data_IF_306464788639
#
_entry.id   IF_306464788639
#
_cell.length_a   1.000
_cell.length_b   1.000
_cell.length_c   1.000
_cell.angle_alpha   90.00
_cell.angle_beta   90.00
_cell.angle_gamma   90.00
#
_symmetry.space_group_name_H-M   'P 1'
#
loop_
_entity.id
_entity.type
_entity.pdbx_description
1 polymer ?
#
# COMPACT_ATOMS: atom_id res chain seq x y z
N UNK A 1 -7.81 -1.12 -24.45
CA UNK A 1 -8.72 -2.30 -24.49
C UNK A 1 -8.84 -3.16 -23.50
N UNK A 2 -9.58 -2.55 -22.45
CA UNK A 2 -11.38 -3.25 -22.27
C UNK A 2 -10.76 -4.51 -21.22
N UNK A 3 -11.97 -4.19 -20.15
CA UNK A 3 -12.11 -5.04 -19.05
C UNK A 3 -12.78 -6.58 -19.74
N UNK A 4 -11.61 -7.15 -19.68
CA UNK A 4 -11.72 -8.87 -20.43
C UNK A 4 -11.02 -9.59 -19.07
N UNK A 5 -11.30 -9.76 -17.91
CA UNK A 5 -12.29 -11.39 -17.36
C UNK A 5 -12.26 -11.07 -15.76
N UNK A 6 -13.50 -10.84 -15.57
CA UNK A 6 -14.38 -10.65 -14.25
C UNK A 6 -13.68 -12.21 -13.67
N UNK A 7 -12.68 -12.30 -12.58
CA UNK A 7 -12.25 -13.07 -11.73
C UNK A 7 -11.62 -11.82 -10.38
N UNK A 8 -10.75 -10.80 -11.26
CA UNK A 8 -10.76 -9.97 -10.39
C UNK A 8 -11.70 -9.43 -8.96
N UNK A 9 -12.83 -9.05 -9.72
CA UNK A 9 -13.95 -8.23 -9.27
C UNK A 9 -14.88 -9.00 -8.48
N UNK A 10 -14.99 -10.55 -8.50
CA UNK A 10 -15.50 -11.39 -7.13
C UNK A 10 -14.28 -11.54 -6.10
N UNK A 11 -13.28 -11.51 -6.32
CA UNK A 11 -11.89 -11.79 -5.31
C UNK A 11 -12.12 -10.12 -4.64
N UNK A 12 -12.34 -9.05 -5.34
CA UNK A 12 -12.47 -7.90 -4.91
C UNK A 12 -13.66 -7.84 -3.81
N UNK A 13 -15.08 -8.28 -4.19
CA UNK A 13 -15.92 -8.29 -3.50
C UNK A 13 -15.92 -9.34 -2.61
N UNK A 14 -15.29 -10.34 -1.82
CA UNK A 14 -14.67 -11.12 -1.18
C UNK A 14 -13.55 -10.56 -0.05
N UNK A 15 -12.72 -9.67 -0.80
CA UNK A 15 -12.07 -9.03 0.15
C UNK A 15 -12.46 -7.60 0.90
N UNK A 16 -13.63 -6.99 0.75
CA UNK A 16 -14.13 -5.98 1.32
C UNK A 16 -15.33 -6.12 1.42
N UNK A 17 -15.85 -7.76 1.44
CA UNK A 17 -16.49 -8.08 2.64
C UNK A 17 -16.19 -8.82 3.76
N UNK A 18 -14.86 -9.74 3.31
CA UNK A 18 -13.94 -10.04 4.63
C UNK A 18 -13.16 -8.88 5.65
N UNK A 19 -13.92 -8.10 5.55
CA UNK A 19 -12.86 -7.47 6.58
C UNK A 19 -12.91 -8.22 7.60
N UNK A 20 -11.63 -8.96 8.39
CA UNK A 20 -11.54 -9.65 9.16
C UNK A 20 -10.23 -8.95 9.79
N UNK A 21 -10.57 -8.97 11.12
CA UNK A 21 -9.82 -8.10 12.52
C UNK A 21 -8.08 -9.13 12.19
N UNK A 22 -8.23 -10.09 11.63
CA UNK A 22 -6.60 -10.47 11.54
C UNK A 22 -6.07 -10.45 10.14
N UNK A 23 -6.17 -9.18 9.54
CA UNK A 23 -5.23 -9.15 8.08
C UNK A 23 -4.86 -8.24 8.35
N UNK A 24 -3.52 -7.84 8.07
CA UNK A 24 -2.67 -6.18 7.59
C UNK A 24 -3.21 -6.30 6.40
N UNK A 25 -3.53 -4.68 6.13
CA UNK A 25 -3.80 -4.20 4.71
C UNK A 25 -2.17 -3.06 4.89
N UNK A 26 -1.41 -3.30 3.52
CA UNK A 26 -0.39 -2.49 3.70
C UNK A 26 -0.06 -1.71 2.27
N UNK A 27 -0.37 -0.40 2.11
CA UNK A 27 -0.56 0.57 0.74
C UNK A 27 1.22 0.56 0.80
N UNK A 28 1.40 -0.09 -0.21
CA UNK A 28 2.77 -0.20 -1.17
C UNK A 28 3.21 0.83 -2.31
N UNK A 29 3.27 1.54 -1.70
CA UNK A 29 3.92 2.55 -3.07
C UNK A 29 5.23 2.18 -3.80
N UNK A 30 5.55 1.28 -4.78
CA UNK A 30 6.87 0.84 -5.14
C UNK A 30 6.57 1.36 -6.81
N UNK A 31 8.03 1.20 -7.64
CA UNK A 31 7.50 1.35 -8.89
C UNK A 31 8.50 2.99 -9.11
N UNK A 32 7.14 3.75 -9.02
CA UNK A 32 7.54 5.54 -9.50
C UNK A 32 8.47 6.04 -8.29
N UNK A 33 8.72 5.70 -7.31
CA UNK A 33 9.40 6.09 -6.11
C UNK A 33 10.35 5.15 -5.47
N UNK A 34 11.20 4.03 -6.69
CA UNK A 34 11.56 3.35 -6.32
C UNK A 34 11.67 2.17 -5.69
N UNK A 35 12.68 1.39 -5.12
CA UNK A 35 12.61 -0.01 -4.66
C UNK A 35 12.47 0.25 -3.24
N UNK A 36 11.25 -0.49 -2.71
CA UNK A 36 10.99 -0.27 -1.16
C UNK A 36 12.46 -0.50 -0.22
N UNK A 37 12.64 -0.05 0.71
CA UNK A 37 13.89 0.00 1.81
C UNK A 37 13.30 -1.04 2.81
N UNK A 38 14.93 -1.55 2.77
CA UNK A 38 15.06 -3.12 4.09
C UNK A 38 14.21 -2.50 5.25
N UNK A 39 13.58 -1.63 6.15
CA UNK A 39 13.83 -0.35 7.21
C UNK A 39 12.18 -0.93 6.91
N UNK A 40 11.28 -0.62 5.98
CA UNK A 40 9.84 -0.86 5.59
C UNK A 40 9.80 -2.21 5.00
N UNK A 41 10.28 -3.05 4.47
CA UNK A 41 9.87 -4.48 4.60
C UNK A 41 10.11 -5.22 5.74
N UNK A 42 11.33 -5.25 6.88
CA UNK A 42 11.37 -5.53 7.96
C UNK A 42 9.96 -4.67 8.97
N UNK A 43 10.04 -3.61 8.52
CA UNK A 43 8.19 -3.16 9.40
C UNK A 43 6.84 -4.01 9.03
N UNK A 44 6.77 -4.50 8.18
CA UNK A 44 5.99 -5.48 7.50
C UNK A 44 6.02 -6.76 8.02
N UNK A 45 7.51 -7.18 7.72
CA UNK A 45 7.39 -8.40 8.69
C UNK A 45 7.58 -8.72 10.32
N UNK A 46 7.89 -7.96 10.77
CA UNK A 46 7.71 -7.39 12.56
C UNK A 46 5.89 -7.21 12.49
N UNK A 47 5.65 -6.80 12.27
CA UNK A 47 3.96 -6.46 11.57
C UNK A 47 3.45 -7.72 11.69
N UNK A 48 3.41 -8.10 10.91
CA UNK A 48 2.88 -9.92 9.98
C UNK A 48 3.38 -10.82 11.06
N UNK A 49 3.67 -10.92 11.90
CA UNK A 49 3.08 -12.05 13.42
C UNK A 49 2.57 -11.73 13.85
N UNK A 50 1.61 -10.29 14.04
CA UNK A 50 0.47 -10.28 14.47
C UNK A 50 -1.14 -10.40 13.70
N UNK A 51 -0.49 -11.25 12.26
CA UNK A 51 -1.99 -11.46 11.71
C UNK A 51 -1.68 -12.20 10.99
N UNK A 52 -3.42 -13.23 10.77
CA UNK A 52 -2.70 -14.23 9.83
C UNK A 52 -2.95 -14.23 8.83
N UNK A 53 -3.06 -12.91 7.69
CA UNK A 53 -2.86 -12.73 6.08
C UNK A 53 -2.25 -11.15 6.33
N UNK A 54 -1.23 -10.95 5.39
CA UNK A 54 -1.14 -9.46 4.62
C UNK A 54 -1.71 -9.70 3.14
N UNK A 55 -2.24 -8.53 3.11
CA UNK A 55 -2.94 -7.76 1.62
C UNK A 55 -1.83 -6.87 1.51
N UNK A 56 -1.14 -6.88 0.02
CA UNK A 56 -0.31 -5.94 -0.11
C UNK A 56 -1.59 -5.32 -1.10
N UNK A 57 -1.56 -4.05 -1.01
CA UNK A 57 -2.59 -3.15 -2.24
C UNK A 57 -0.85 -2.24 -3.21
N UNK A 58 -0.70 -2.93 -4.19
CA UNK A 58 0.44 -1.85 -5.09
C UNK A 58 0.05 -1.80 -6.16
N UNK A 59 0.52 -0.88 -7.23
CA UNK A 59 0.03 -0.68 -8.38
C UNK A 59 1.00 0.29 -9.47
N UNK A 60 1.63 -0.25 -10.83
CA UNK A 60 2.15 0.84 -11.15
C UNK A 60 1.23 1.97 -11.99
N UNK A 61 1.27 3.10 -11.02
CA UNK A 61 0.60 4.31 -11.55
C UNK A 61 1.82 5.36 -12.58
N UNK A 62 0.63 5.38 -13.56
CA UNK A 62 1.40 6.58 -14.79
C UNK A 62 1.51 7.85 -14.36
N UNK A 63 2.43 8.41 -14.17
CA UNK A 63 2.48 9.94 -14.53
C UNK A 63 2.82 10.02 -16.12
N UNK A 64 1.75 10.86 -16.71
CA UNK A 64 1.62 10.65 -18.35
C UNK A 64 2.68 11.70 -18.51
N UNK A 65 2.99 11.55 -19.39
CA UNK A 65 4.83 12.17 -19.95
C UNK A 65 5.46 13.75 -19.41
N UNK A 66 5.51 13.21 -18.60
CA UNK A 66 6.83 14.16 -17.34
C UNK A 66 7.91 13.47 -17.11
N UNK A 67 8.69 12.81 -18.84
CA UNK A 67 9.77 12.30 -18.84
C UNK A 67 10.72 13.04 -18.15
N UNK A 68 10.75 13.86 -17.13
CA UNK A 68 12.26 14.09 -16.47
C UNK A 68 12.22 14.13 -15.33
N UNK A 69 11.07 13.48 -13.95
CA UNK A 69 10.96 13.29 -12.50
C UNK A 69 10.50 11.73 -12.38
N UNK A 70 10.23 11.30 -13.29
CA UNK A 70 9.76 9.59 -13.00
C UNK A 70 10.24 8.77 -13.94
N UNK A 71 10.55 7.47 -13.33
CA UNK A 71 11.17 6.40 -13.90
C UNK A 71 10.09 6.15 -15.30
N UNK A 72 10.37 5.49 -16.11
CA UNK A 72 9.89 4.62 -16.99
C UNK A 72 8.75 3.94 -16.65
N UNK A 73 7.42 2.99 -17.54
CA UNK A 73 6.75 2.34 -16.98
C UNK A 73 7.81 0.83 -17.03
N UNK A 74 8.89 0.63 -17.58
CA UNK A 74 9.53 -0.61 -17.56
C UNK A 74 9.88 -0.58 -16.59
N UNK A 75 11.04 0.56 -15.97
CA UNK A 75 11.41 0.99 -14.70
C UNK A 75 10.89 0.58 -13.68
N UNK A 76 9.54 1.58 -13.44
CA UNK A 76 8.71 1.25 -12.60
C UNK A 76 7.93 -0.35 -11.90
N UNK A 77 7.89 -0.74 -13.11
CA UNK A 77 7.35 -2.10 -13.06
C UNK A 77 8.81 -3.18 -12.75
N UNK A 78 9.53 -3.06 -13.01
CA UNK A 78 11.45 -3.71 -12.54
C UNK A 78 11.53 -3.19 -10.80
N UNK A 79 11.38 -2.05 -10.62
CA UNK A 79 11.11 -1.53 -9.22
C UNK A 79 10.10 -2.18 -8.07
N UNK A 80 8.97 -2.29 -8.56
CA UNK A 80 7.91 -3.07 -8.44
C UNK A 80 8.12 -4.75 -8.01
N UNK A 81 8.55 -5.04 -8.82
CA UNK A 81 9.36 -6.37 -9.18
C UNK A 81 10.34 -6.95 -7.86
N UNK A 82 11.16 -6.05 -7.96
CA UNK A 82 12.11 -6.52 -7.22
C UNK A 82 11.91 -6.16 -5.57
N UNK A 83 10.69 -4.87 -5.30
CA UNK A 83 10.52 -5.18 -3.85
C UNK A 83 9.39 -5.96 -3.48
N UNK A 84 8.69 -6.56 -4.38
CA UNK A 84 7.82 -7.73 -3.97
C UNK A 84 8.50 -8.96 -3.73
N UNK A 85 9.55 -9.30 -4.56
CA UNK A 85 10.71 -10.86 -4.48
C UNK A 85 11.10 -10.60 -2.93
N UNK A 86 11.28 -9.43 -2.89
CA UNK A 86 12.13 -9.11 -1.53
C UNK A 86 10.55 -9.34 -0.14
N UNK A 87 10.01 -8.46 -0.23
CA UNK A 87 8.96 -9.20 0.49
C UNK A 87 8.58 -10.51 0.64
N UNK A 88 8.06 -11.36 -0.30
CA UNK A 88 8.00 -12.69 -0.64
C UNK A 88 9.43 -13.57 0.39
N UNK A 89 10.27 -13.04 -0.27
CA UNK A 89 11.64 -13.77 0.54
C UNK A 89 11.65 -13.87 1.90
N UNK A 90 10.68 -12.90 2.91
CA UNK A 90 10.41 -13.09 4.40
C UNK A 90 8.96 -13.77 5.05
N UNK A 91 7.87 -13.21 4.10
CA UNK A 91 6.85 -14.06 4.11
C UNK A 91 5.98 -14.35 3.33
N UNK A 92 5.42 -16.23 3.50
CA UNK A 92 5.04 -16.77 2.49
C UNK A 92 3.23 -16.90 2.55
N UNK A 93 2.80 -15.47 3.32
CA UNK A 93 1.45 -15.11 3.07
C UNK A 93 0.67 -14.23 3.02
N UNK A 94 1.48 -13.85 1.72
CA UNK A 94 1.30 -12.17 1.22
C UNK A 94 0.58 -12.62 -0.11
N UNK A 95 -0.85 -11.86 0.13
CA UNK A 95 -1.67 -11.33 -0.93
C UNK A 95 -1.05 -10.37 -2.04
N UNK A 96 -1.06 -10.31 -3.22
CA UNK A 96 -0.80 -8.84 -3.30
C UNK A 96 -2.17 -8.77 -4.23
N UNK A 97 -2.64 -7.25 -4.32
CA UNK A 97 -3.52 -6.61 -5.09
C UNK A 97 -2.83 -5.44 -5.60
N UNK A 98 -3.09 -5.76 -6.96
CA UNK A 98 -2.52 -5.05 -7.90
C UNK A 98 -4.18 -4.05 -8.73
N UNK A 99 -5.26 -4.00 -7.74
CA UNK A 99 -5.89 -3.06 -8.91
C UNK A 99 -5.87 -1.56 -8.68
N UNK A 100 -6.76 -0.64 -9.48
CA UNK A 100 -6.60 0.50 -9.77
C UNK A 100 -6.19 1.06 -8.41
N UNK A 101 -6.07 2.94 -8.03
CA UNK A 101 -5.70 3.24 -6.55
C UNK A 101 -6.92 4.00 -5.86
N UNK A 102 -8.20 3.92 -7.11
CA UNK A 102 -9.60 3.65 -6.34
C UNK A 102 -9.98 3.01 -5.41
N UNK A 103 -9.91 2.07 -6.26
CA UNK A 103 -10.25 0.34 -5.46
C UNK A 103 -9.35 -0.03 -3.89
N UNK A 104 -8.11 0.39 -4.64
CA UNK A 104 -6.93 0.79 -3.38
C UNK A 104 -7.74 1.21 -2.27
N UNK A 105 -8.41 2.32 -2.05
CA UNK A 105 -8.81 3.57 -1.53
C UNK A 105 -9.72 3.34 -0.54
N UNK A 106 -10.78 2.47 -1.77
CA UNK A 106 -12.19 1.82 -1.15
C UNK A 106 -11.65 0.88 -0.06
N UNK A 107 -10.51 -0.18 -0.03
CA UNK A 107 -10.55 -1.24 0.57
C UNK A 107 -9.82 -0.08 1.84
N UNK A 108 -8.87 0.61 1.86
CA UNK A 108 -8.17 1.33 3.42
C UNK A 108 -9.23 1.78 3.98
N UNK A 109 -10.32 2.71 3.47
CA UNK A 109 -11.16 2.83 4.16
C UNK A 109 -11.76 2.01 5.05
N UNK A 110 -12.05 0.87 4.60
CA UNK A 110 -12.70 -0.07 5.16
C UNK A 110 -11.96 -0.89 6.03
N UNK A 111 -10.67 -1.73 5.88
CA UNK A 111 -9.85 -2.14 6.40
C UNK A 111 -9.64 -1.91 7.97
N UNK A 112 -9.36 -2.87 8.81
CA UNK A 112 -9.63 -2.85 10.08
C UNK A 112 -7.71 -2.65 10.62
N UNK A 113 -6.86 -2.84 9.71
CA UNK A 113 -5.37 -3.06 10.62
C UNK A 113 -4.53 -2.28 8.91
N UNK A 114 -4.45 -1.26 9.06
CA UNK A 114 -3.51 -0.35 7.87
C UNK A 114 -2.31 -0.37 7.76
N UNK A 115 -1.65 -0.12 6.94
CA UNK A 115 -0.27 0.30 7.42
C UNK A 115 0.21 0.93 5.99
N UNK A 116 0.29 2.03 6.25
CA UNK A 116 0.75 3.33 5.19
C UNK A 116 2.44 3.08 4.70
N UNK A 117 2.76 3.73 3.66
CA UNK A 117 4.31 3.56 3.21
C UNK A 117 4.54 4.81 2.91
N UNK A 118 3.91 5.41 1.56
CA UNK A 118 4.36 7.27 1.27
C UNK A 118 3.77 7.44 0.16
N UNK A 119 3.92 8.80 -0.15
CA UNK A 119 3.16 9.40 -1.12
C UNK A 119 1.61 10.18 -0.59
N UNK A 120 0.86 10.44 -1.16
CA UNK A 120 -0.25 11.46 -1.48
C UNK A 120 -1.72 9.99 -1.85
N UNK A 121 -1.33 9.32 -2.33
CA UNK A 121 -2.14 8.21 -1.84
C UNK A 121 -2.60 7.46 -1.03
N UNK A 122 -1.77 7.17 -0.36
CA UNK A 122 -1.32 6.51 1.49
C UNK A 122 -1.75 7.74 2.70
N UNK A 123 -1.32 8.73 1.77
CA UNK A 123 -2.01 9.84 2.73
C UNK A 123 -3.62 9.97 2.67
N UNK A 124 -4.23 9.55 1.57
CA UNK A 124 -5.18 9.83 1.38
C UNK A 124 -6.06 8.97 1.86
N UNK A 125 -5.74 7.58 1.84
CA UNK A 125 -5.88 6.50 2.53
C UNK A 125 -6.00 6.57 3.54
N UNK A 126 -5.04 6.93 4.76
CA UNK A 126 -5.20 7.28 5.96
C UNK A 126 -6.06 7.90 6.58
N UNK A 127 -6.52 9.30 6.13
CA UNK A 127 -7.38 10.34 5.90
C UNK A 127 -8.94 9.93 6.08
N UNK A 128 -8.87 8.86 5.17
CA UNK A 128 -10.88 8.43 4.94
C UNK A 128 -10.49 7.10 5.61
N UNK A 129 -9.47 6.30 6.57
CA UNK A 129 -9.51 5.29 7.23
C UNK A 129 -10.43 5.31 8.18
N UNK A 130 -11.78 4.38 8.43
CA UNK A 130 -12.14 4.14 9.56
C UNK A 130 -12.41 2.43 10.41
N UNK A 131 -10.83 2.02 10.00
CA UNK A 131 -10.69 1.07 10.73
C UNK A 131 -9.88 1.16 12.38
N UNK A 132 -9.53 -0.01 12.77
CA UNK A 132 -9.00 -0.32 14.28
C UNK A 132 -7.96 -0.01 14.76
N UNK A 133 -6.72 0.07 13.48
CA UNK A 133 -5.30 0.13 13.76
C UNK A 133 -4.95 1.00 12.65
N UNK A 134 -4.42 2.26 12.27
CA UNK A 134 -3.47 2.76 11.58
C UNK A 134 -2.15 2.75 12.03
N UNK A 135 -1.57 2.43 11.01
CA UNK A 135 0.22 1.98 11.30
C UNK A 135 0.36 2.71 10.32
N UNK A 136 2.07 3.91 10.87
CA UNK A 136 2.88 4.74 9.87
C UNK A 136 4.12 4.06 10.36
N UNK A 137 5.33 4.40 9.16
CA UNK A 137 6.69 4.67 10.12
C UNK A 137 7.19 5.94 10.39
N UNK A 138 8.05 6.34 11.03
CA UNK A 138 9.23 7.54 10.82
C UNK A 138 9.41 7.49 9.45
N UNK A 139 9.70 6.80 8.80
CA UNK A 139 9.75 6.92 7.03
C UNK A 139 8.41 7.60 6.34
N UNK A 140 7.74 7.80 6.70
CA UNK A 140 6.55 7.80 5.89
C UNK A 140 6.49 9.67 5.45
N UNK A 141 6.18 9.72 3.89
CA UNK A 141 6.34 11.35 3.66
C UNK A 141 5.38 11.32 2.66
N UNK A 142 4.20 12.15 2.96
CA UNK A 142 3.12 12.26 2.23
C UNK A 142 3.54 12.86 0.83
N UNK A 143 4.02 14.02 0.85
CA UNK A 143 4.54 14.71 -0.18
C UNK A 143 6.35 15.23 0.35
N UNK A 144 6.74 15.36 -1.01
CA UNK A 144 8.40 15.73 -0.73
C UNK A 144 8.08 17.42 0.17
N UNK A 145 7.20 17.83 0.44
CA UNK A 145 7.27 18.86 1.36
C UNK A 145 7.46 18.41 2.79
N UNK A 146 8.45 18.87 3.50
CA UNK A 146 8.51 18.69 5.05
C UNK A 146 7.32 19.32 5.93
N UNK A 147 6.36 19.66 5.25
CA UNK A 147 4.78 19.53 6.08
C UNK A 147 4.14 18.29 6.90
N UNK A 148 5.02 18.17 8.12
CA UNK A 148 4.48 17.26 9.56
C UNK A 148 2.66 17.79 9.66
N UNK A 149 1.88 18.67 9.19
CA UNK A 149 0.96 19.13 9.39
C UNK A 149 -0.17 17.84 8.96
N UNK A 150 0.29 17.36 8.15
CA UNK A 150 -0.66 16.66 7.50
C UNK A 150 -1.07 14.95 8.80
N UNK A 151 -0.44 15.12 9.53
CA UNK A 151 -0.71 13.94 10.29
C UNK A 151 -1.31 14.15 11.33
N UNK A 152 -1.87 15.77 11.92
CA UNK A 152 -2.71 16.18 12.47
C UNK A 152 -3.60 15.54 12.54
N UNK A 153 -4.25 15.23 10.56
CA UNK A 153 -5.75 15.42 10.39
C UNK A 153 -6.12 13.51 10.07
N UNK A 154 -4.55 12.87 10.52
CA UNK A 154 -5.07 11.67 10.70
C UNK A 154 -5.32 10.73 11.91
N UNK A 155 -6.80 10.41 12.48
CA UNK A 155 -7.21 9.88 13.46
C UNK A 155 -6.58 8.49 13.95
N UNK A 156 -6.23 8.63 15.45
CA UNK A 156 -6.09 6.87 15.68
C UNK A 156 -4.92 6.74 14.78
N UNK A 157 -3.66 7.12 14.91
CA UNK A 157 -2.47 6.20 14.54
C UNK A 157 -1.39 6.27 15.11
N UNK A 158 -0.60 5.01 14.84
CA UNK A 158 0.65 4.50 15.87
C UNK A 158 1.48 4.88 14.72
N UNK A 159 2.60 5.39 15.34
CA UNK A 159 4.11 5.33 14.63
C UNK A 159 5.14 3.98 15.71
N UNK A 160 5.22 3.67 13.97
CA UNK A 160 6.43 2.35 14.09
C UNK A 160 8.19 3.07 13.99
#
# INVERSE_FOLDING_TARGET
MYIEKNKTNEIIHDLLISNQCNTLYVHLRSGDKGVVDEYYINTIANLSVKYEKIIILCGVHQNGERNHIFPSVSESIANMKLSLSRLYSINSNIVIDLSEPDIHLSIMRKCKNLLLHKGGYSLLGGLIFDGDNLFITNAFSAIESNNSEYFTYLKKYTIL
#
